data_IF_802335689057
#
_entry.id   IF_802335689057
#
_cell.length_a   1.000
_cell.length_b   1.000
_cell.length_c   1.000
_cell.angle_alpha   90.00
_cell.angle_beta   90.00
_cell.angle_gamma   90.00
#
_symmetry.space_group_name_H-M   'P 1'
#
loop_
_entity.id
_entity.type
_entity.pdbx_description
1 polymer ?
#
# COMPACT_ATOMS: atom_id res chain seq x y z
N UNK A 1 -8.25 54.25 9.63
CA UNK A 1 -8.41 53.93 8.14
C UNK A 1 -7.16 52.88 8.09
N UNK A 2 -7.00 51.75 9.25
CA UNK A 2 -6.05 50.39 8.92
C UNK A 2 -6.65 49.55 8.12
N UNK A 3 -6.11 49.24 6.58
CA UNK A 3 -5.82 48.31 6.05
C UNK A 3 -4.47 47.88 6.20
N UNK A 4 -4.75 46.38 6.09
CA UNK A 4 -3.61 45.22 6.22
C UNK A 4 -4.10 43.67 6.78
N UNK A 5 -4.77 43.59 5.54
CA UNK A 5 -5.76 42.13 5.40
C UNK A 5 -5.23 41.91 3.97
N UNK A 6 -4.14 41.15 3.73
CA UNK A 6 -4.02 40.65 2.36
C UNK A 6 -2.11 40.22 2.77
N UNK A 7 -1.60 38.95 2.49
CA UNK A 7 -2.00 37.83 1.58
C UNK A 7 -1.27 36.61 2.28
N UNK A 8 -1.74 35.71 2.64
CA UNK A 8 -1.30 34.16 2.82
C UNK A 8 -1.05 33.73 1.83
N UNK A 9 -0.15 34.08 0.85
CA UNK A 9 -0.28 33.19 -0.72
C UNK A 9 0.50 31.34 0.03
N UNK A 10 -0.52 30.36 -0.65
CA UNK A 10 -0.04 29.16 -0.53
C UNK A 10 1.39 28.87 -1.18
N UNK A 11 2.71 28.39 -0.26
CA UNK A 11 3.75 28.38 -1.53
C UNK A 11 3.65 27.02 -2.10
N UNK A 12 3.37 27.15 -3.53
CA UNK A 12 4.29 25.91 -4.64
C UNK A 12 4.13 24.86 -4.18
N UNK A 13 3.06 23.62 -4.54
CA UNK A 13 3.26 22.67 -5.29
C UNK A 13 4.41 22.28 -6.54
N UNK A 14 5.82 22.33 -5.59
CA UNK A 14 6.94 22.26 -7.16
C UNK A 14 6.89 21.01 -7.33
N UNK A 15 5.78 20.88 -8.44
CA UNK A 15 6.08 19.61 -9.64
C UNK A 15 7.50 19.95 -9.92
N UNK A 16 8.22 19.24 -9.14
CA UNK A 16 9.86 18.36 -9.74
C UNK A 16 10.39 17.57 -9.11
N UNK A 17 10.16 16.36 -9.66
CA UNK A 17 11.43 15.12 -10.00
C UNK A 17 10.64 14.15 -10.72
N UNK A 18 10.99 14.30 -11.87
CA UNK A 18 11.35 13.05 -12.54
C UNK A 18 12.55 12.61 -12.34
N UNK A 19 12.82 11.65 -11.35
CA UNK A 19 14.10 11.50 -10.96
C UNK A 19 13.69 9.26 -11.43
N UNK A 20 14.78 9.18 -12.50
CA UNK A 20 14.74 7.66 -12.80
C UNK A 20 14.41 6.42 -11.95
N UNK A 21 13.15 5.45 -13.01
CA UNK A 21 12.53 4.50 -12.31
C UNK A 21 13.65 3.19 -12.36
N UNK A 22 14.75 3.43 -11.32
CA UNK A 22 15.69 2.69 -10.50
C UNK A 22 14.66 1.92 -9.57
N UNK A 23 13.91 0.86 -9.45
CA UNK A 23 12.89 0.38 -8.65
C UNK A 23 12.94 0.72 -7.53
N UNK A 24 11.43 1.36 -7.51
CA UNK A 24 11.22 2.40 -5.99
C UNK A 24 10.77 1.64 -4.77
N UNK A 25 10.78 -0.01 -5.06
CA UNK A 25 10.43 -1.26 -4.62
C UNK A 25 11.28 -1.90 -4.50
N UNK A 26 11.94 -2.64 -3.31
CA UNK A 26 13.00 -3.80 -3.33
C UNK A 26 12.07 -5.08 -3.57
N UNK A 27 12.51 -6.13 -3.94
CA UNK A 27 11.43 -7.06 -3.73
C UNK A 27 12.05 -8.17 -3.13
N UNK A 28 13.42 -8.26 -2.30
CA UNK A 28 14.44 -8.93 -1.55
C UNK A 28 14.29 -8.19 -0.43
N UNK A 29 13.63 -7.31 -0.27
CA UNK A 29 13.10 -6.17 1.02
C UNK A 29 11.76 -6.98 1.70
N UNK A 30 10.66 -7.25 0.10
CA UNK A 30 9.33 -7.92 0.55
C UNK A 30 8.41 -6.51 -0.13
N UNK A 31 9.10 -5.28 -0.53
CA UNK A 31 8.45 -4.18 -0.69
C UNK A 31 7.60 -4.26 -2.35
N UNK A 32 6.53 -3.21 -2.67
CA UNK A 32 5.59 -3.70 -3.81
C UNK A 32 5.41 -1.82 -4.26
N UNK A 33 5.75 -1.77 -5.27
CA UNK A 33 5.30 -0.47 -5.74
C UNK A 33 3.69 -0.15 -6.00
N UNK A 34 3.01 0.75 -5.46
CA UNK A 34 1.54 1.20 -5.81
C UNK A 34 1.52 2.86 -6.55
N UNK A 35 0.72 2.60 -7.27
CA UNK A 35 0.53 4.29 -7.91
C UNK A 35 -0.87 4.74 -7.04
N UNK A 36 -1.35 5.81 -6.45
CA UNK A 36 -2.42 6.03 -5.68
C UNK A 36 -2.25 7.62 -5.96
N UNK A 37 -3.88 8.09 -6.22
CA UNK A 37 -3.49 9.32 -6.96
C UNK A 37 -2.82 10.13 -7.57
N UNK A 38 -2.57 9.14 -8.27
CA UNK A 38 -0.67 9.93 -9.80
C UNK A 38 0.54 9.92 -8.35
N UNK A 39 0.34 9.35 -6.87
CA UNK A 39 1.71 9.20 -6.27
C UNK A 39 2.09 7.90 -5.91
N UNK A 40 3.76 7.32 -6.50
CA UNK A 40 3.84 6.37 -6.12
C UNK A 40 4.50 5.87 -4.96
N UNK A 41 3.46 5.04 -3.81
CA UNK A 41 3.90 4.78 -2.92
C UNK A 41 4.65 3.13 -2.72
N UNK A 42 5.48 3.10 -1.47
CA UNK A 42 6.43 1.75 -1.51
C UNK A 42 5.33 0.89 -0.10
N UNK A 43 4.96 -0.28 -0.80
CA UNK A 43 4.13 -0.78 0.57
C UNK A 43 5.01 -2.25 0.79
N UNK A 44 4.76 -2.75 2.43
CA UNK A 44 5.49 -3.86 2.90
C UNK A 44 4.83 -4.14 3.63
N UNK A 45 4.72 -5.61 4.19
CA UNK A 45 4.26 -6.31 4.79
C UNK A 45 4.96 -6.50 6.27
N UNK A 46 4.89 -5.92 7.46
CA UNK A 46 5.99 -6.14 8.41
C UNK A 46 5.47 -6.60 9.75
N UNK A 47 5.76 -8.10 10.47
CA UNK A 47 5.58 -8.40 11.43
C UNK A 47 4.06 -7.95 11.87
N UNK A 48 4.38 -6.89 12.47
CA UNK A 48 2.99 -5.86 13.10
C UNK A 48 1.65 -5.54 12.43
N UNK A 49 2.10 -5.10 10.99
CA UNK A 49 1.02 -5.18 9.98
C UNK A 49 0.20 -6.69 9.58
N UNK A 50 1.42 -7.60 9.76
CA UNK A 50 0.52 -8.75 9.51
C UNK A 50 -0.30 -9.32 10.42
N UNK A 51 0.03 -9.12 11.72
CA UNK A 51 -0.74 -9.37 13.35
C UNK A 51 -2.10 -8.68 13.30
N UNK A 52 -1.66 -7.01 13.01
CA UNK A 52 -3.14 -6.58 12.33
C UNK A 52 -3.93 -6.59 11.76
N UNK A 53 -3.42 -7.15 11.06
CA UNK A 53 -4.08 -7.65 9.13
C UNK A 53 -5.21 -9.33 9.75
N UNK A 54 -3.82 -9.92 10.33
CA UNK A 54 -4.75 -11.40 11.26
C UNK A 54 -6.21 -11.15 11.94
N UNK A 55 -6.12 -9.82 12.98
CA UNK A 55 -6.85 -9.59 13.48
C UNK A 55 -8.10 -9.44 13.20
N UNK A 56 -7.99 -8.44 12.11
CA UNK A 56 -9.01 -7.64 11.34
C UNK A 56 -9.44 -8.75 10.69
N UNK A 57 -9.08 -9.91 9.83
CA UNK A 57 -9.77 -10.73 9.00
C UNK A 57 -10.12 -11.86 9.83
N UNK A 58 -10.21 -12.18 11.24
CA UNK A 58 -10.43 -13.13 11.82
C UNK A 58 -9.93 -14.23 11.37
N UNK A 59 -8.95 -14.19 10.78
CA UNK A 59 -8.21 -15.15 9.90
C UNK A 59 -7.23 -16.47 11.29
N UNK A 60 -7.10 -17.54 11.57
CA UNK A 60 -6.45 -18.18 12.86
C UNK A 60 -5.07 -18.43 12.64
N UNK A 61 -4.75 -17.97 11.64
CA UNK A 61 -2.89 -17.89 11.45
C UNK A 61 -2.73 -17.31 10.33
N UNK A 62 -1.11 -16.79 9.74
CA UNK A 62 -0.86 -16.24 8.72
C UNK A 62 -1.07 -16.86 7.62
N UNK A 63 -0.68 -18.31 7.67
CA UNK A 63 -1.15 -19.54 6.30
C UNK A 63 -2.66 -19.60 6.04
N UNK A 64 -3.61 -19.88 7.30
CA UNK A 64 -5.00 -19.92 7.02
C UNK A 64 -5.02 -18.05 5.87
N UNK A 65 -4.89 -16.97 6.38
CA UNK A 65 -4.70 -15.99 5.46
C UNK A 65 -3.97 -16.00 4.20
N UNK A 66 -2.54 -16.38 4.47
CA UNK A 66 -2.51 -16.74 2.71
C UNK A 66 -3.07 -17.49 1.92
N UNK A 67 -3.43 -18.74 2.51
CA UNK A 67 -4.33 -19.81 1.69
C UNK A 67 -5.49 -19.20 1.05
N UNK A 68 -6.41 -18.41 1.94
CA UNK A 68 -7.78 -17.43 1.41
C UNK A 68 -7.42 -16.72 0.32
N UNK A 69 -6.25 -15.55 0.40
CA UNK A 69 -5.92 -14.99 -0.94
C UNK A 69 -5.42 -15.86 -2.28
N UNK A 70 -4.58 -16.79 -2.00
CA UNK A 70 -4.14 -17.65 -3.35
C UNK A 70 -5.43 -18.56 -3.77
N UNK A 71 -6.59 -18.62 -2.65
CA UNK A 71 -8.03 -19.36 -3.21
C UNK A 71 -8.63 -18.30 -3.81
N UNK A 72 -8.34 -17.40 -4.06
CA UNK A 72 -9.40 -16.26 -4.56
C UNK A 72 -10.62 -15.71 -3.90
N UNK A 73 -10.68 -16.77 -2.27
CA UNK A 73 -11.50 -16.37 -1.55
C UNK A 73 -11.49 -15.15 -0.81
N UNK A 74 -11.36 -14.07 -1.66
CA UNK A 74 -11.44 -12.33 -1.01
C UNK A 74 -12.39 -11.52 -1.33
N UNK A 75 -12.71 -10.45 -0.58
CA UNK A 75 -13.09 -9.21 -1.09
C UNK A 75 -12.79 -8.40 -1.11
N UNK A 76 -13.34 -7.03 -1.62
CA UNK A 76 -12.84 -5.83 -1.93
C UNK A 76 -12.19 -5.08 -0.53
N UNK A 77 -12.62 -5.33 0.50
CA UNK A 77 -12.52 -5.20 1.82
C UNK A 77 -11.51 -5.37 2.29
N UNK A 78 -11.19 -6.89 1.78
CA UNK A 78 -9.58 -7.77 2.32
C UNK A 78 -8.96 -7.24 1.21
N UNK A 79 -9.16 -6.59 0.31
CA UNK A 79 -7.80 -6.36 -0.33
C UNK A 79 -7.62 -4.89 0.28
N UNK A 80 -8.06 -4.09 0.33
CA UNK A 80 -8.60 -2.25 1.10
C UNK A 80 -7.71 -2.99 2.26
N UNK A 81 -7.89 -3.99 3.08
CA UNK A 81 -7.25 -4.01 4.69
C UNK A 81 -5.79 -4.32 4.50
N UNK A 82 -5.72 -5.68 3.31
CA UNK A 82 -4.23 -5.57 3.31
C UNK A 82 -3.37 -4.68 2.77
N UNK A 83 -3.83 -3.71 1.69
CA UNK A 83 -3.05 -2.82 1.34
C UNK A 83 -2.60 -1.31 2.08
N UNK A 84 -3.92 -1.15 3.00
CA UNK A 84 -3.65 -0.35 4.34
C UNK A 84 -2.56 -1.30 5.40
N UNK A 85 -2.51 -2.08 5.45
CA UNK A 85 -1.65 -3.11 6.01
C UNK A 85 0.15 -2.86 5.40
N UNK A 86 0.10 -3.11 4.03
CA UNK A 86 1.42 -2.60 3.56
C UNK A 86 1.65 -1.29 3.20
N UNK A 87 0.94 0.00 3.17
CA UNK A 87 1.17 1.28 3.30
C UNK A 87 2.10 1.63 4.55
N UNK A 88 0.99 1.09 5.53
CA UNK A 88 1.46 1.16 7.48
C UNK A 88 3.05 0.48 7.19
N UNK A 89 3.31 -0.37 6.80
CA UNK A 89 4.12 -1.24 6.81
C UNK A 89 5.40 -0.67 5.81
N UNK A 90 5.08 0.01 4.82
CA UNK A 90 6.19 0.98 3.80
C UNK A 90 6.30 2.67 4.66
N UNK A 91 5.94 2.65 6.00
CA UNK A 91 5.86 4.10 6.41
C UNK A 91 5.04 5.12 6.02
N UNK A 92 3.84 4.56 5.05
CA UNK A 92 3.29 5.56 4.81
C UNK A 92 1.65 5.68 5.62
N UNK A 93 1.18 6.84 6.25
CA UNK A 93 -0.29 7.00 7.03
C UNK A 93 -1.15 7.20 5.73
N UNK A 94 -1.89 6.35 5.24
CA UNK A 94 -2.87 6.46 4.41
C UNK A 94 -3.73 5.09 5.51
N UNK A 95 -5.02 5.33 5.81
CA UNK A 95 -5.93 4.94 6.43
C UNK A 95 -7.05 4.50 5.06
N UNK A 96 -7.73 2.80 5.79
CA UNK A 96 -9.13 2.52 4.69
C UNK A 96 -9.80 3.46 4.37
N UNK A 97 -10.50 4.13 4.87
CA UNK A 97 -11.21 5.00 4.10
C UNK A 97 -10.22 5.92 3.24
N UNK A 98 -9.53 6.87 3.82
CA UNK A 98 -8.79 7.45 2.43
C UNK A 98 -8.54 6.97 1.24
N UNK A 99 -8.23 5.57 1.37
CA UNK A 99 -7.67 4.47 0.27
C UNK A 99 -8.75 4.26 -0.27
N UNK A 100 -10.07 3.51 0.47
CA UNK A 100 -11.14 3.82 -0.56
C UNK A 100 -11.55 4.67 -1.55
N UNK A 101 -11.71 5.36 -1.17
CA UNK A 101 -11.93 7.01 -2.03
C UNK A 101 -10.93 7.30 -3.06
N UNK A 102 -9.44 6.33 -2.81
CA UNK A 102 -8.66 6.60 -3.91
C UNK A 102 -8.42 6.31 -5.17
N UNK A 103 -8.07 7.21 -6.32
CA UNK A 103 -7.67 6.40 -7.63
C UNK A 103 -6.71 5.37 -7.58
N UNK A 104 -6.58 4.28 -7.37
CA UNK A 104 -5.30 3.19 -7.79
C UNK A 104 -4.83 3.31 -9.22
N UNK A 105 -3.92 3.54 -9.65
CA UNK A 105 -3.68 3.41 -10.98
C UNK A 105 -3.36 1.71 -11.68
N UNK A 106 -4.32 1.86 -12.65
CA UNK A 106 -4.50 0.32 -13.05
C UNK A 106 -5.95 -0.85 -12.01
N UNK A 107 -6.68 0.11 -11.80
CA UNK A 107 -7.76 0.10 -11.08
C UNK A 107 -7.77 -1.35 -9.76
N UNK A 108 -9.13 -2.45 -10.22
CA UNK A 108 -9.02 -2.97 -8.67
C UNK A 108 -8.78 -4.05 -8.78
N UNK A 109 -8.50 -4.60 -9.94
CA UNK A 109 -7.85 -5.93 -10.85
C UNK A 109 -5.72 -5.85 -9.99
N UNK A 110 -5.84 -4.01 -10.63
CA UNK A 110 -3.98 -3.84 -10.01
C UNK A 110 -3.71 -3.99 -8.35
N UNK A 111 -4.76 -3.66 -7.96
CA UNK A 111 -4.83 -3.62 -6.37
C UNK A 111 -4.81 -5.03 -6.07
N UNK A 112 -5.39 -6.25 -6.43
CA UNK A 112 -5.82 -7.66 -6.00
C UNK A 112 -4.14 -8.09 -6.45
N UNK A 113 -3.84 -7.52 -7.57
CA UNK A 113 -2.32 -8.29 -7.72
C UNK A 113 -1.10 -7.85 -6.78
N UNK A 114 -1.29 -6.43 -6.46
CA UNK A 114 -0.43 -5.94 -5.61
C UNK A 114 -0.21 -6.44 -4.03
N UNK A 115 -1.95 -6.57 -3.79
CA UNK A 115 -2.05 -7.67 -2.54
C UNK A 115 -1.29 -9.10 -2.46
N UNK A 116 -1.78 -9.64 -3.34
CA UNK A 116 -1.17 -11.03 -3.88
C UNK A 116 0.36 -10.92 -3.93
N UNK A 117 1.21 -9.75 -4.48
CA UNK A 117 2.62 -9.82 -4.60
C UNK A 117 3.46 -9.96 -3.42
N UNK A 118 2.57 -9.03 -2.70
CA UNK A 118 3.46 -8.53 -1.39
C UNK A 118 2.82 -9.73 -0.06
N UNK A 119 1.86 -10.57 -0.17
CA UNK A 119 1.77 -12.21 0.52
C UNK A 119 2.99 -13.00 -0.10
N UNK A 120 3.39 -12.64 -1.52
CA UNK A 120 4.21 -14.18 -1.96
C UNK A 120 5.63 -13.38 -1.66
N UNK A 121 5.72 -12.24 -1.88
CA UNK A 121 7.20 -11.25 -1.22
C UNK A 121 7.45 -11.87 0.78
N UNK A 122 6.38 -12.25 1.05
CA UNK A 122 6.91 -12.22 2.65
C UNK A 122 6.78 -13.25 3.43
N UNK A 123 6.25 -14.26 2.67
CA UNK A 123 6.09 -15.52 2.84
C UNK A 123 6.72 -16.48 1.56
N UNK A 124 6.41 -16.15 0.40
CA UNK A 124 7.59 -17.20 -0.40
C UNK A 124 9.20 -16.75 -0.17
N UNK A 125 9.94 -18.11 0.18
CA UNK A 125 11.11 -18.24 0.41
C UNK A 125 11.67 -17.26 -0.89
N UNK A 126 12.23 -16.45 -0.86
CA UNK A 126 13.19 -15.94 -1.89
C UNK A 126 13.70 -16.76 -2.76
N UNK A 127 13.03 -16.63 -4.09
CA UNK A 127 13.96 -16.97 -5.18
C UNK A 127 15.01 -16.35 -5.47
N UNK A 128 16.26 -18.04 -4.77
CA UNK A 128 17.54 -18.44 -4.88
C UNK A 128 17.57 -19.97 -4.78
N UNK A 129 17.41 -20.41 -5.20
CA UNK A 129 18.38 -20.81 -6.51
C UNK A 129 20.19 -20.93 -5.54
#
# INVERSE_FOLDING_TARGET
MGAGMDQIAPRSFAAHRFMSAGTLANPHAGEVALEINGVVHVLRLTLGALAALEAQLEEPSLIALVARFEEGRFSATDVLALLVAGLQGGGQPLDALTLAEAEITGGPVRAAQVAAQLLALSFGTGAAA
#
